data_IF_038888324089
#
_entry.id   IF_038888324089
#
_cell.length_a   1.000
_cell.length_b   1.000
_cell.length_c   1.000
_cell.angle_alpha   90.00
_cell.angle_beta   90.00
_cell.angle_gamma   90.00
#
_symmetry.space_group_name_H-M   'P 1'
#
loop_
_entity.id
_entity.type
_entity.pdbx_description
1 polymer ?
#
# COMPACT_ATOMS: atom_id res chain seq x y z
N UNK A 1 -5.67 -6.13 14.53
CA UNK A 1 -4.61 -6.44 13.41
C UNK A 1 -4.66 -4.41 12.91
N UNK A 2 -3.40 -4.29 12.07
CA UNK A 2 -3.78 -2.97 11.71
C UNK A 2 -4.53 -2.44 10.18
N UNK A 3 -5.10 -1.81 10.45
CA UNK A 3 -5.72 -1.20 9.02
C UNK A 3 -5.23 0.27 8.69
N UNK A 4 -4.06 -0.13 7.21
CA UNK A 4 -3.63 1.52 6.58
C UNK A 4 -4.98 1.78 5.25
N UNK A 5 -5.86 3.17 6.10
CA UNK A 5 -6.80 4.05 4.90
C UNK A 5 -6.30 4.03 3.50
N UNK A 6 -4.60 4.44 3.64
CA UNK A 6 -4.02 5.42 2.86
C UNK A 6 -3.79 4.53 1.76
N UNK A 7 -3.45 3.16 1.72
CA UNK A 7 -3.64 1.49 0.46
C UNK A 7 -4.48 1.83 -0.54
N UNK A 8 -5.64 1.97 0.15
CA UNK A 8 -7.00 2.23 -0.68
C UNK A 8 -7.08 3.70 -1.31
N UNK A 9 -6.48 4.63 -0.50
CA UNK A 9 -6.54 6.43 -1.16
C UNK A 9 -5.43 6.50 -2.54
N UNK A 10 -4.45 5.43 -2.28
CA UNK A 10 -3.21 5.73 -3.12
C UNK A 10 -3.25 4.65 -4.34
N UNK A 11 -4.81 3.32 -3.96
CA UNK A 11 -4.73 2.99 -5.25
C UNK A 11 -5.78 3.77 -5.75
N UNK A 12 -6.84 3.88 -5.53
CA UNK A 12 -7.83 5.04 -6.22
C UNK A 12 -7.25 6.50 -7.02
N UNK A 13 -6.52 6.75 -6.31
CA UNK A 13 -5.79 8.29 -6.60
C UNK A 13 -4.91 8.13 -8.30
N UNK A 14 -4.58 6.94 -8.13
CA UNK A 14 -3.92 6.04 -9.39
C UNK A 14 -4.99 5.41 -10.46
N UNK A 15 -6.26 5.72 -10.16
CA UNK A 15 -7.38 4.81 -10.62
C UNK A 15 -7.21 3.15 -10.87
N UNK A 16 -6.39 2.77 -10.09
CA UNK A 16 -6.07 0.92 -9.91
C UNK A 16 -6.97 0.18 -9.39
N UNK A 17 -7.10 -0.89 -10.17
CA UNK A 17 -8.32 -1.59 -9.11
C UNK A 17 -7.36 -2.70 -8.40
N UNK A 18 -8.20 -3.41 -7.65
CA UNK A 18 -7.05 -4.04 -6.62
C UNK A 18 -7.03 -5.08 -7.65
N UNK A 19 -7.41 -5.68 -8.59
CA UNK A 19 -6.92 -6.69 -9.49
C UNK A 19 -5.74 -6.29 -10.27
N UNK A 20 -5.59 -4.73 -10.74
CA UNK A 20 -4.35 -4.39 -11.43
C UNK A 20 -3.27 -4.24 -10.08
N UNK A 21 -3.39 -3.38 -9.48
CA UNK A 21 -2.44 -3.44 -8.62
C UNK A 21 -1.58 -4.71 -7.83
N UNK A 22 -2.56 -5.93 -7.88
CA UNK A 22 -2.27 -7.08 -7.10
C UNK A 22 -1.16 -7.68 -8.16
N UNK A 23 -1.84 -7.61 -9.98
CA UNK A 23 -0.97 -7.83 -10.69
C UNK A 23 0.38 -7.42 -10.60
N UNK A 24 0.69 -6.00 -10.22
CA UNK A 24 1.91 -5.21 -10.46
C UNK A 24 2.67 -5.76 -9.47
N UNK A 25 2.16 -5.83 -8.18
CA UNK A 25 2.95 -6.55 -6.85
C UNK A 25 3.50 -8.09 -7.05
N UNK A 26 2.73 -8.54 -8.17
CA UNK A 26 3.08 -10.24 -8.26
C UNK A 26 2.15 -10.78 -7.11
N UNK A 27 1.23 -10.89 -6.68
CA UNK A 27 0.64 -11.46 -5.92
C UNK A 27 -0.97 -11.37 -5.88
N UNK A 28 -1.90 -12.69 -5.07
CA UNK A 28 -3.29 -12.72 -5.87
C UNK A 28 -3.82 -11.51 -4.92
N UNK A 29 -4.98 -11.71 -5.89
CA UNK A 29 -6.10 -10.46 -5.70
C UNK A 29 -6.46 -10.56 -4.26
N UNK A 30 -7.05 -11.59 -4.10
CA UNK A 30 -7.64 -11.91 -2.37
C UNK A 30 -7.21 -11.56 -1.57
N UNK A 31 -5.39 -11.40 -1.66
CA UNK A 31 -4.07 -11.40 -0.84
C UNK A 31 -4.35 -10.37 -0.84
N UNK A 32 -4.23 -9.50 -1.80
CA UNK A 32 -3.97 -7.88 -1.04
C UNK A 32 -5.31 -7.57 -0.75
N UNK A 33 -6.34 -7.90 -1.26
CA UNK A 33 -7.51 -7.19 -1.02
C UNK A 33 -7.59 -7.34 0.99
N UNK A 34 -7.04 -8.49 1.31
CA UNK A 34 -6.90 -8.67 2.74
C UNK A 34 -6.22 -7.78 3.85
N UNK A 35 -5.13 -7.37 2.88
CA UNK A 35 -4.87 -6.76 3.26
C UNK A 35 -5.19 -4.75 3.24
N UNK A 36 -5.37 -4.43 2.28
CA UNK A 36 -5.95 -3.54 1.76
C UNK A 36 -7.60 -3.18 3.13
N UNK A 37 -7.83 -4.07 3.28
CA UNK A 37 -9.45 -4.33 4.86
C UNK A 37 -9.03 -4.11 5.48
N UNK A 38 -7.96 -4.99 6.04
CA UNK A 38 -7.14 -5.07 7.40
C UNK A 38 -7.68 -6.39 7.92
N UNK A 39 -8.04 -7.46 7.02
CA UNK A 39 -8.58 -8.91 7.51
C UNK A 39 -7.16 -9.66 7.81
N UNK A 40 -5.90 -8.80 6.84
CA UNK A 40 -4.36 -9.21 7.45
C UNK A 40 -3.51 -8.48 7.95
N UNK A 41 -2.40 -8.56 8.46
CA UNK A 41 -1.29 -7.65 8.62
C UNK A 41 -0.39 -7.86 7.07
N UNK A 42 0.00 -6.37 7.10
CA UNK A 42 0.45 -5.71 5.54
C UNK A 42 2.05 -6.31 6.18
N UNK A 43 2.52 -7.42 5.01
CA UNK A 43 3.74 -7.72 5.58
C UNK A 43 4.91 -6.36 5.24
N UNK A 44 5.99 -6.59 5.96
CA UNK A 44 6.90 -5.51 5.84
C UNK A 44 7.70 -5.52 4.25
N UNK A 45 8.02 -6.66 3.68
CA UNK A 45 8.21 -6.39 2.39
C UNK A 45 7.67 -6.07 1.43
N UNK A 46 6.23 -5.93 1.77
CA UNK A 46 5.13 -5.94 0.60
C UNK A 46 5.16 -4.30 0.94
N UNK A 47 4.75 -4.23 2.08
CA UNK A 47 4.86 -2.26 2.36
C UNK A 47 6.04 -1.71 1.42
N UNK A 48 7.29 -2.09 1.84
CA UNK A 48 8.44 -1.74 1.01
C UNK A 48 7.76 -1.58 -0.81
N UNK A 49 7.64 -2.50 -1.30
CA UNK A 49 7.30 -2.69 -2.43
C UNK A 49 6.30 -1.17 -2.74
N UNK A 50 5.31 -1.29 -1.92
CA UNK A 50 4.05 -0.53 -2.39
C UNK A 50 4.48 0.73 -2.18
N UNK A 51 5.49 0.86 -1.34
CA UNK A 51 5.79 2.61 -1.35
C UNK A 51 6.89 2.89 -2.18
N UNK A 52 7.85 2.25 -2.93
CA UNK A 52 8.25 2.02 -4.16
C UNK A 52 7.57 2.41 -4.98
N UNK A 53 6.35 1.69 -5.30
CA UNK A 53 5.93 1.54 -6.45
C UNK A 53 4.98 2.71 -6.42
N UNK A 54 4.38 3.33 -5.26
CA UNK A 54 4.03 4.61 -5.45
C UNK A 54 4.85 5.62 -5.09
N UNK A 55 6.02 5.41 -5.12
CA UNK A 55 6.67 6.74 -4.43
C UNK A 55 6.42 7.41 -3.58
N UNK A 56 6.46 6.61 -2.41
CA UNK A 56 5.89 7.24 -1.04
C UNK A 56 6.63 7.00 -0.14
N UNK A 57 6.79 7.57 1.26
CA UNK A 57 7.02 6.73 2.33
C UNK A 57 6.63 5.98 2.95
N UNK A 58 7.15 4.55 3.60
CA UNK A 58 6.74 4.24 4.96
C UNK A 58 5.83 4.76 5.69
N UNK A 59 6.29 5.83 6.20
CA UNK A 59 5.29 6.56 6.93
C UNK A 59 3.94 7.09 6.94
N UNK A 60 3.82 7.52 5.63
CA UNK A 60 3.42 8.45 5.12
C UNK A 60 1.91 7.24 5.05
N UNK A 61 2.30 5.80 4.74
CA UNK A 61 1.56 4.40 4.19
C UNK A 61 0.87 4.27 5.82
N UNK A 62 2.22 4.39 6.98
CA UNK A 62 1.54 3.65 8.29
C UNK A 62 1.17 5.20 8.67
N UNK A 63 0.80 6.45 8.42
CA UNK A 63 -0.30 7.43 8.63
C UNK A 63 0.51 7.88 9.75
N UNK A 64 2.03 8.37 10.32
CA UNK A 64 2.83 8.49 11.00
C UNK A 64 3.14 10.42 10.25
N UNK A 65 2.90 10.09 8.88
CA UNK A 65 3.15 11.67 8.50
C UNK A 65 2.24 12.15 7.60
N UNK A 66 1.64 13.58 7.21
CA UNK A 66 0.91 13.71 6.10
C UNK A 66 1.89 14.26 4.64
N UNK A 67 3.44 13.81 5.08
CA UNK A 67 3.86 14.24 3.40
C UNK A 67 4.10 12.99 2.87
N UNK A 68 3.76 13.27 1.65
CA UNK A 68 3.35 12.36 0.55
C UNK A 68 4.68 11.38 0.36
N UNK A 69 5.70 12.60 0.00
CA UNK A 69 6.92 12.15 -0.94
C UNK A 69 8.13 11.30 0.33
N UNK A 70 8.92 10.14 -0.45
CA UNK A 70 9.59 9.82 -0.17
C UNK A 70 10.54 10.15 0.98
N UNK A 71 11.04 9.59 1.88
CA UNK A 71 11.80 10.30 2.90
C UNK A 71 13.05 9.75 2.03
N UNK A 72 14.05 10.44 2.08
CA UNK A 72 15.62 10.17 1.59
C UNK A 72 16.82 10.53 3.08
N UNK A 73 17.53 9.36 2.41
CA UNK A 73 18.82 9.11 3.68
C UNK A 73 19.92 9.37 2.86
#
# INVERSE_FOLDING_TARGET
>A
MAYYPRLRDLREDKDLTIRELAEKLHIQRTTYHNYETGKRELPFDLAIKIAEFYNVSLDYIAGFTDIISPIRY
#
